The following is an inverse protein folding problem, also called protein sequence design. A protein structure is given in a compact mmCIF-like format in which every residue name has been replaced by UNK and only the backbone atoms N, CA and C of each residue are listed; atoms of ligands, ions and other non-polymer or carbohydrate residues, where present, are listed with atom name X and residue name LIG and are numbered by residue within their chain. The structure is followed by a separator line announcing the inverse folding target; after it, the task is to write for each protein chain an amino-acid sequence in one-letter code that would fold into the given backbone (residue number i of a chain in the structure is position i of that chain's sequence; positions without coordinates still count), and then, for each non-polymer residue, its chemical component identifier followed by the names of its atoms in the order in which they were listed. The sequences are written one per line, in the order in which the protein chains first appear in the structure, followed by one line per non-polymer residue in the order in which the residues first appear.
data_IF_875958929499
#
_entry.id   IF_875958929499
#
_cell.length_a   1.000
_cell.length_b   1.000
_cell.length_c   1.000
_cell.angle_alpha   90.00
_cell.angle_beta   90.00
_cell.angle_gamma   90.00
#
_symmetry.space_group_name_H-M   'P 1'
#
loop_
_entity.id
_entity.type
_entity.pdbx_description
1 polymer ?
#
# COMPACT_ATOMS: atom_id res chain seq x y z
N UNK A 1 -14.17 -7.80 3.53
CA UNK A 1 -12.66 -8.21 3.96
C UNK A 1 -12.60 -7.72 5.02
N UNK A 2 -11.61 -8.06 5.89
CA UNK A 2 -10.68 -7.85 7.06
C UNK A 2 -9.78 -6.91 6.97
N UNK A 3 -9.07 -6.25 7.98
CA UNK A 3 -8.06 -6.02 7.78
C UNK A 3 -6.58 -6.23 7.19
N UNK A 4 -6.63 -7.48 7.90
CA UNK A 4 -5.51 -8.04 7.64
C UNK A 4 -5.02 -8.15 6.03
N UNK A 5 -6.52 -8.87 5.44
CA UNK A 5 -6.51 -9.22 3.96
C UNK A 5 -6.10 -7.65 3.51
N UNK A 6 -6.74 -6.63 3.24
CA UNK A 6 -6.68 -5.37 3.41
C UNK A 6 -5.27 -4.78 3.01
N UNK A 7 -4.50 -5.01 4.12
CA UNK A 7 -3.60 -4.80 3.97
C UNK A 7 -2.52 -5.68 3.53
N UNK A 8 -3.09 -6.97 3.14
CA UNK A 8 -2.08 -7.86 2.39
C UNK A 8 -2.24 -7.38 0.94
N UNK A 9 -3.23 -7.40 0.25
CA UNK A 9 -3.33 -6.87 -0.94
C UNK A 9 -2.83 -5.54 -1.14
N UNK A 10 -3.21 -4.51 -0.57
CA UNK A 10 -2.01 -2.90 -0.26
C UNK A 10 -0.44 -3.33 -0.63
N UNK A 11 -0.06 -4.35 0.15
CA UNK A 11 0.86 -4.66 0.71
C UNK A 11 1.48 -5.55 -1.28
N UNK A 12 1.15 -6.33 -1.31
CA UNK A 12 0.95 -6.67 -2.72
C UNK A 12 1.14 -5.96 -3.53
N UNK A 13 0.12 -4.85 -4.01
CA UNK A 13 0.08 -4.10 -4.72
C UNK A 13 1.21 -2.90 -4.65
N UNK A 14 1.30 -2.57 -3.96
CA UNK A 14 3.08 -1.95 -3.52
C UNK A 14 4.58 -2.90 -4.38
N UNK A 15 4.24 -3.94 -3.94
CA UNK A 15 5.43 -5.00 -4.25
C UNK A 15 5.53 -4.93 -5.68
N UNK A 16 4.01 -4.73 -6.36
CA UNK A 16 4.08 -5.24 -7.70
C UNK A 16 4.30 -3.98 -8.62
N UNK A 17 4.47 -2.67 -7.82
CA UNK A 17 4.83 -1.32 -8.94
C UNK A 17 6.54 -0.94 -9.40
N UNK A 18 6.30 -0.65 -10.15
CA UNK A 18 8.09 -0.78 -10.71
C UNK A 18 8.06 0.49 -11.26
N UNK A 19 9.52 0.85 -11.69
CA UNK A 19 9.99 2.20 -12.17
C UNK A 19 10.14 2.19 -13.13
N UNK A 20 10.44 2.85 -13.85
CA UNK A 20 10.84 3.23 -15.75
C UNK A 20 11.79 2.13 -16.11
N UNK A 21 12.25 1.59 -15.47
CA UNK A 21 13.35 0.60 -15.74
C UNK A 21 12.79 -1.03 -15.41
N UNK A 22 11.70 -0.89 -15.12
CA UNK A 22 11.07 -2.00 -14.24
C UNK A 22 11.27 -2.83 -13.45
N UNK A 23 12.13 -2.60 -12.64
CA UNK A 23 13.07 -3.06 -11.74
C UNK A 23 11.55 -2.14 -10.30
N UNK A 24 11.61 -3.43 -9.46
CA UNK A 24 10.85 -2.72 -7.98
C UNK A 24 10.61 -1.55 -7.27
N UNK A 25 9.83 -1.05 -7.48
CA UNK A 25 9.68 0.85 -6.79
C UNK A 25 10.22 0.80 -5.38
N UNK A 26 9.82 -0.17 -4.60
CA UNK A 26 9.89 -0.39 -3.09
C UNK A 26 9.88 -2.02 -3.02
N UNK A 27 10.87 -1.90 -2.06
CA UNK A 27 11.88 -3.19 -1.13
C UNK A 27 10.47 -3.62 -0.38
N UNK A 28 10.48 -4.88 0.03
CA UNK A 28 9.59 -5.20 1.10
C UNK A 28 9.56 -4.49 2.23
N UNK A 29 10.68 -4.14 2.57
CA UNK A 29 10.79 -3.10 3.80
C UNK A 29 10.14 -1.86 4.04
N UNK A 30 10.30 -1.44 2.88
CA UNK A 30 10.05 0.11 2.70
C UNK A 30 8.52 -0.09 2.23
N UNK A 31 8.16 -0.70 1.49
CA UNK A 31 6.26 -1.01 1.18
C UNK A 31 5.88 -1.44 2.43
N UNK A 32 6.24 -2.26 3.84
CA UNK A 32 5.95 -2.25 4.73
C UNK A 32 5.43 -0.86 5.59
N UNK A 33 6.81 -0.09 5.38
CA UNK A 33 6.64 0.71 6.58
C UNK A 33 5.80 1.70 6.49
N UNK A 34 5.78 2.22 4.72
CA UNK A 34 4.41 2.68 4.12
C UNK A 34 3.37 2.44 4.83
N UNK A 35 2.94 1.36 4.60
CA UNK A 35 1.99 0.61 5.33
C UNK A 35 1.70 0.60 6.83
N UNK A 36 2.74 0.75 7.34
CA UNK A 36 2.26 0.87 8.75
C UNK A 36 2.44 2.11 9.40
N UNK A 37 2.45 3.15 8.45
CA UNK A 37 1.83 4.54 8.82
C UNK A 37 0.18 4.73 9.08
N UNK A 38 -0.51 3.83 8.37
CA UNK A 38 -1.60 3.74 8.49
C UNK A 38 -2.01 2.97 9.70
N UNK A 39 -3.10 3.53 10.53
CA UNK A 39 -3.39 2.72 11.62
C UNK A 39 -4.85 2.01 11.88
N UNK A 40 -4.99 0.94 12.68
CA UNK A 40 -6.27 0.26 11.97
C UNK A 40 -7.52 1.02 11.53
N UNK A 41 -7.39 1.76 12.50
CA UNK A 41 -8.70 2.70 12.31
C UNK A 41 -8.89 3.54 10.86
N UNK A 42 -7.83 4.11 10.31
CA UNK A 42 -7.72 4.19 8.77
C UNK A 42 -8.12 3.13 8.02
N UNK A 43 -7.19 1.88 8.23
CA UNK A 43 -7.86 1.04 7.17
C UNK A 43 -8.89 0.58 7.43
N UNK A 44 -10.02 0.70 8.13
CA UNK A 44 -10.86 -0.29 8.75
C UNK A 44 -11.81 0.94 7.64
N UNK A 45 -11.92 2.39 7.90
CA UNK A 45 -12.49 3.28 6.91
C UNK A 45 -12.12 3.35 5.28
N UNK A 46 -10.84 2.95 5.08
CA UNK A 46 -10.14 2.76 4.05
C UNK A 46 -11.12 1.90 3.05
N UNK A 47 -11.73 0.63 3.78
CA UNK A 47 -12.45 -0.84 3.56
C UNK A 47 -13.28 0.27 3.44
N UNK A 48 -14.26 0.68 3.58
CA UNK A 48 -15.58 1.29 3.36
C UNK A 48 -15.39 2.45 2.26
N UNK A 49 -14.71 3.01 2.27
CA UNK A 49 -14.49 4.26 0.83
C UNK A 49 -13.53 4.21 0.03
N UNK A 50 -12.38 3.05 -0.24
CA UNK A 50 -11.33 2.71 -0.77
C UNK A 50 -10.94 1.18 -1.21
N UNK A 51 -10.74 1.46 -2.46
CA UNK A 51 -10.05 0.15 -2.79
C UNK A 51 -8.39 0.04 -2.04
N UNK A 52 -7.99 -1.71 -2.33
CA UNK A 52 -6.46 -1.64 -2.09
C UNK A 52 -5.66 -0.82 -2.78
N UNK A 53 -6.44 -0.90 -3.89
CA UNK A 53 -5.30 -0.07 -4.98
C UNK A 53 -5.38 1.34 -4.89
N UNK A 54 -6.86 2.00 -4.56
CA UNK A 54 -6.56 2.80 -4.55
C UNK A 54 -5.47 3.65 -3.28
N UNK A 55 -5.50 2.95 -2.16
CA UNK A 55 -4.70 2.96 -0.82
C UNK A 55 -3.12 3.34 -1.65
N UNK A 56 -3.10 1.66 -2.12
CA UNK A 56 -1.32 1.52 -2.69
C UNK A 56 -1.12 2.61 -3.58
N UNK A 57 -1.74 3.23 -4.26
CA UNK A 57 -1.85 4.45 -5.06
C UNK A 57 -1.34 5.74 -4.53
N UNK A 58 -1.94 6.05 -2.84
CA UNK A 58 -1.21 7.16 -2.72
C UNK A 58 -0.51 6.97 -1.87
N UNK A 59 0.02 5.66 -1.48
CA UNK A 59 0.97 5.29 -0.81
C UNK A 59 2.38 5.00 -1.49
N UNK A 60 2.53 4.97 -3.09
CA UNK A 60 3.24 4.91 -3.83
C UNK A 60 3.54 6.61 -4.38
N UNK A 61 2.24 7.64 -4.16
CA UNK A 61 2.79 8.85 -4.04
C UNK A 61 4.12 9.47 -3.12
N UNK A 62 3.05 9.18 -1.66
CA UNK A 62 3.89 9.27 -0.56
C UNK A 62 5.42 9.16 -0.67
N UNK A 63 5.33 7.78 -0.86
CA UNK A 63 7.08 6.77 -0.72
C UNK A 63 7.95 7.67 -2.09
N UNK A 64 7.57 8.37 -3.00
CA UNK A 64 8.28 8.78 -3.82
C UNK A 64 8.60 10.63 -3.50
N UNK A 65 7.98 10.64 -2.47
CA UNK A 65 8.56 12.21 -2.66
C UNK A 65 9.67 12.41 -1.49
#
# INVERSE_FOLDING_TARGET
MSIEEYRQQILTLLLAKTNSKGEPRFEEAAAKELLDQLSDEELEEGILFNTPEDVAEILSEVGSL
#
